data_IF_762511617089
#
_entry.id   IF_762511617089
#
_cell.length_a   1.000
_cell.length_b   1.000
_cell.length_c   1.000
_cell.angle_alpha   90.00
_cell.angle_beta   90.00
_cell.angle_gamma   90.00
#
_symmetry.space_group_name_H-M   'P 1'
#
loop_
_entity.id
_entity.type
_entity.pdbx_description
1 polymer ?
#
# COMPACT_ATOMS: atom_id res chain seq x y z
N UNK A 1 -0.17 49.34 -26.93
CA UNK A 1 -0.96 50.09 -26.37
C UNK A 1 -0.28 49.78 -25.11
N UNK A 2 0.13 51.53 -24.35
CA UNK A 2 0.71 51.66 -22.83
C UNK A 2 -0.32 50.74 -22.03
N UNK A 3 -0.53 50.24 -21.33
CA UNK A 3 -1.38 49.84 -19.99
C UNK A 3 -1.65 50.92 -18.87
N UNK A 4 -1.86 51.98 -19.40
CA UNK A 4 -2.13 52.99 -18.37
C UNK A 4 -1.19 53.09 -17.54
N UNK A 5 0.55 52.53 -17.65
CA UNK A 5 1.71 53.00 -17.41
C UNK A 5 1.94 53.70 -18.22
N UNK A 6 2.92 55.16 -17.21
CA UNK A 6 3.64 55.94 -17.73
C UNK A 6 2.73 57.64 -17.98
N UNK A 7 3.53 58.86 -18.42
CA UNK A 7 3.11 59.98 -17.99
C UNK A 7 2.13 60.33 -19.08
N UNK A 8 1.17 60.72 -19.42
CA UNK A 8 0.07 61.39 -20.13
C UNK A 8 0.11 62.02 -21.09
N UNK A 9 1.37 63.12 -20.51
CA UNK A 9 2.43 63.89 -22.05
C UNK A 9 3.60 64.11 -21.29
N UNK A 10 5.08 64.02 -22.15
CA UNK A 10 6.05 63.85 -22.07
C UNK A 10 6.36 65.59 -21.22
N UNK A 11 4.78 66.66 -22.13
CA UNK A 11 5.47 67.82 -22.21
C UNK A 11 5.57 68.51 -20.59
N UNK A 12 6.38 69.36 -19.99
CA UNK A 12 6.48 69.82 -18.59
C UNK A 12 6.91 69.01 -17.99
N UNK A 13 6.81 67.86 -18.19
CA UNK A 13 7.98 66.87 -17.10
C UNK A 13 9.38 67.03 -16.69
N UNK A 14 9.62 67.35 -17.76
CA UNK A 14 11.34 67.66 -17.92
C UNK A 14 12.27 66.51 -18.18
N UNK A 15 11.43 65.50 -18.93
CA UNK A 15 11.86 64.13 -19.11
C UNK A 15 11.52 63.53 -20.81
N UNK A 16 12.36 62.81 -21.49
CA UNK A 16 11.76 62.20 -22.76
C UNK A 16 10.68 61.35 -22.58
N UNK A 17 9.97 61.28 -21.15
CA UNK A 17 8.82 60.23 -21.76
C UNK A 17 8.69 58.78 -22.16
N UNK A 18 10.23 58.22 -22.25
CA UNK A 18 10.11 57.09 -22.09
C UNK A 18 10.31 56.13 -20.96
N UNK A 19 8.98 54.99 -20.74
CA UNK A 19 8.77 54.45 -20.04
C UNK A 19 9.43 53.22 -20.33
N UNK A 20 10.49 52.57 -19.42
CA UNK A 20 11.05 50.96 -19.14
C UNK A 20 10.15 49.96 -17.75
N UNK A 21 9.62 48.70 -18.42
CA UNK A 21 9.62 47.75 -17.89
C UNK A 21 10.53 47.66 -16.33
N UNK A 22 9.74 47.49 -15.95
CA UNK A 22 10.45 46.84 -14.77
C UNK A 22 11.23 45.34 -14.53
N UNK A 23 12.52 45.13 -14.40
CA UNK A 23 13.34 44.18 -14.63
C UNK A 23 12.98 43.13 -13.58
N UNK A 24 13.00 43.61 -12.56
CA UNK A 24 12.68 43.10 -11.02
C UNK A 24 10.96 42.59 -10.95
N UNK A 25 10.59 42.66 -12.14
CA UNK A 25 9.06 42.27 -11.43
C UNK A 25 9.21 40.86 -12.40
N UNK A 26 9.20 39.97 -11.68
CA UNK A 26 8.92 38.54 -12.25
C UNK A 26 7.67 37.75 -12.38
N UNK A 27 6.95 37.88 -13.38
CA UNK A 27 5.81 37.49 -13.71
C UNK A 27 5.84 36.20 -13.29
N UNK A 28 5.21 35.77 -12.37
CA UNK A 28 5.11 34.01 -11.50
C UNK A 28 4.43 33.50 -13.10
N UNK A 29 5.47 32.47 -13.37
CA UNK A 29 5.79 31.73 -14.33
C UNK A 29 4.07 30.48 -14.23
N UNK A 30 3.21 30.43 -14.90
CA UNK A 30 2.33 29.86 -15.26
C UNK A 30 3.04 27.94 -14.27
N UNK A 31 2.51 27.96 -13.30
CA UNK A 31 2.95 26.59 -12.76
C UNK A 31 2.04 25.72 -13.71
N UNK A 32 2.15 25.26 -14.55
CA UNK A 32 1.80 23.91 -15.32
C UNK A 32 1.53 22.76 -14.89
N UNK A 33 2.73 22.53 -13.52
CA UNK A 33 2.54 21.64 -12.58
C UNK A 33 1.73 21.76 -11.39
N UNK A 34 0.53 22.56 -11.22
CA UNK A 34 -0.71 22.06 -10.75
C UNK A 34 -1.00 20.60 -10.98
N UNK A 35 -0.67 19.59 -10.90
CA UNK A 35 -1.05 18.82 -10.93
C UNK A 35 -2.33 18.24 -10.00
N UNK A 36 -2.63 17.65 -11.32
CA UNK A 36 -4.37 17.50 -10.62
C UNK A 36 -4.36 17.06 -9.28
N UNK A 37 -5.19 17.10 -8.37
CA UNK A 37 -5.50 16.64 -7.15
C UNK A 37 -5.48 15.02 -6.96
N UNK A 38 -5.85 14.66 -8.54
CA UNK A 38 -6.07 13.23 -8.63
C UNK A 38 -4.91 12.55 -8.02
N UNK A 39 -3.53 12.76 -7.66
CA UNK A 39 -2.29 12.27 -7.80
C UNK A 39 -2.71 10.78 -6.32
N UNK A 40 -3.47 11.43 -6.13
CA UNK A 40 -3.82 10.73 -4.45
C UNK A 40 -3.89 8.65 -3.88
N UNK A 41 -3.52 8.06 -5.21
CA UNK A 41 -3.54 7.06 -5.37
C UNK A 41 -2.78 6.56 -6.28
N UNK A 42 -1.44 5.80 -5.74
CA UNK A 42 -0.28 5.27 -6.15
C UNK A 42 -1.08 3.93 -6.88
N UNK A 43 -1.96 4.30 -7.71
CA UNK A 43 -2.14 3.03 -7.94
C UNK A 43 -1.08 1.84 -8.37
N UNK A 44 -0.89 0.59 -7.92
CA UNK A 44 -0.03 -0.09 -8.78
C UNK A 44 -0.61 -0.99 -9.52
N UNK A 45 0.08 -0.88 -10.69
CA UNK A 45 -0.37 -1.41 -12.28
C UNK A 45 -0.72 -3.27 -11.87
N UNK A 46 -2.21 -3.32 -12.17
CA UNK A 46 -2.67 -4.49 -12.21
C UNK A 46 -2.28 -5.60 -13.16
N UNK A 47 -2.10 -6.55 -12.87
CA UNK A 47 -1.19 -7.62 -13.90
C UNK A 47 -2.46 -7.98 -14.87
N UNK A 48 -1.85 -8.29 -15.96
CA UNK A 48 -3.18 -8.61 -17.09
C UNK A 48 -3.20 -10.20 -17.08
N UNK A 49 -4.48 -10.50 -16.65
CA UNK A 49 -4.29 -12.04 -16.96
C UNK A 49 -4.17 -12.75 -18.04
N UNK A 50 -4.50 -12.27 -19.12
CA UNK A 50 -4.02 -12.63 -20.71
C UNK A 50 -2.74 -12.80 -21.00
N UNK A 51 -1.99 -11.89 -20.90
CA UNK A 51 -0.79 -11.74 -20.49
C UNK A 51 0.36 -12.87 -19.86
N UNK A 52 -0.09 -12.72 -18.90
CA UNK A 52 0.13 -14.17 -17.70
C UNK A 52 -0.67 -15.12 -18.42
N UNK A 53 -0.85 -15.57 -19.06
CA UNK A 53 -1.65 -17.03 -19.63
C UNK A 53 -0.88 -17.11 -20.90
N UNK A 54 -1.05 -16.32 -22.20
CA UNK A 54 -0.20 -16.49 -23.18
C UNK A 54 1.35 -16.50 -22.93
N UNK A 55 2.08 -16.01 -21.64
CA UNK A 55 3.42 -16.43 -21.35
C UNK A 55 3.34 -17.73 -20.90
N UNK A 56 2.36 -18.49 -20.28
CA UNK A 56 2.76 -19.53 -19.75
C UNK A 56 2.61 -20.75 -20.96
N UNK A 57 1.36 -20.31 -22.33
CA UNK A 57 1.32 -21.10 -23.09
C UNK A 57 2.94 -21.08 -24.40
N UNK A 58 3.43 -19.83 -23.91
CA UNK A 58 4.77 -19.62 -24.67
C UNK A 58 5.56 -20.93 -24.31
N UNK A 59 5.64 -20.84 -22.61
CA UNK A 59 6.73 -21.46 -22.42
C UNK A 59 6.46 -23.28 -22.78
N UNK A 60 5.02 -23.23 -22.60
CA UNK A 60 5.01 -24.66 -22.98
C UNK A 60 5.70 -24.92 -24.07
N UNK A 61 4.84 -24.17 -25.30
CA UNK A 61 5.72 -24.48 -27.06
C UNK A 61 7.28 -23.95 -26.97
N UNK A 62 7.62 -23.18 -26.01
CA UNK A 62 9.00 -23.47 -26.00
C UNK A 62 9.51 -24.61 -25.89
N UNK A 63 9.14 -25.54 -25.02
CA UNK A 63 10.00 -27.00 -24.45
C UNK A 63 9.37 -28.22 -25.58
N UNK A 64 8.26 -28.12 -26.19
CA UNK A 64 8.03 -28.52 -26.94
C UNK A 64 9.05 -28.31 -28.40
N UNK A 65 9.04 -26.93 -29.10
CA UNK A 65 9.95 -26.66 -29.49
C UNK A 65 11.89 -27.24 -29.22
N UNK A 66 12.19 -26.70 -28.36
CA UNK A 66 13.29 -27.57 -27.98
C UNK A 66 13.52 -29.11 -27.99
N UNK A 67 12.49 -29.70 -27.94
CA UNK A 67 12.40 -31.38 -27.62
C UNK A 67 12.09 -31.67 -29.44
N UNK A 68 11.48 -31.27 -30.41
CA UNK A 68 11.38 -31.17 -31.69
C UNK A 68 12.89 -30.92 -32.65
N UNK A 69 14.11 -29.79 -31.90
CA UNK A 69 15.24 -29.57 -32.35
C UNK A 69 16.08 -30.80 -31.82
N UNK A 70 15.83 -31.48 -30.89
CA UNK A 70 16.78 -32.74 -29.66
C UNK A 70 16.43 -33.49 -31.31
N UNK A 71 14.93 -34.14 -31.40
CA UNK A 71 14.66 -35.25 -31.95
C UNK A 71 15.39 -35.24 -33.46
N UNK A 72 15.37 -33.96 -33.98
CA UNK A 72 15.78 -33.60 -35.76
C UNK A 72 16.92 -33.84 -35.79
N UNK A 73 17.81 -33.51 -34.38
CA UNK A 73 19.79 -33.56 -34.42
C UNK A 73 19.60 -34.96 -34.49
N UNK A 74 18.77 -35.93 -33.67
CA UNK A 74 18.58 -37.55 -33.66
C UNK A 74 18.50 -38.27 -34.87
N UNK A 75 17.69 -37.10 -35.51
CA UNK A 75 17.59 -37.87 -37.46
C UNK A 75 16.24 -38.94 -37.17
N UNK A 76 15.52 -38.16 -36.60
CA UNK A 76 13.98 -39.36 -36.25
C UNK A 76 12.75 -39.03 -37.27
N UNK A 77 12.20 -39.59 -37.79
CA UNK A 77 11.40 -39.16 -38.59
C UNK A 77 10.52 -38.25 -38.52
N UNK A 78 9.44 -37.57 -39.11
CA UNK A 78 8.80 -36.10 -39.17
C UNK A 78 7.02 -36.90 -37.83
N UNK A 79 7.11 -38.12 -38.52
CA UNK A 79 5.71 -38.13 -37.81
C UNK A 79 6.10 -39.03 -36.65
N UNK A 80 7.46 -39.46 -36.37
CA UNK A 80 7.57 -39.44 -34.57
C UNK A 80 8.04 -38.24 -33.82
N UNK A 81 8.07 -37.07 -34.19
CA UNK A 81 8.87 -35.89 -34.00
C UNK A 81 7.14 -35.39 -34.04
N UNK A 82 6.23 -35.26 -34.28
CA UNK A 82 5.01 -34.74 -34.14
C UNK A 82 4.60 -35.36 -32.96
N UNK A 83 4.43 -36.75 -33.13
CA UNK A 83 4.01 -37.89 -31.73
C UNK A 83 4.14 -37.41 -30.68
N UNK A 84 5.47 -37.16 -30.51
CA UNK A 84 6.12 -37.19 -29.41
C UNK A 84 6.13 -35.89 -28.72
N UNK A 85 5.48 -34.63 -29.83
CA UNK A 85 5.68 -32.97 -29.56
C UNK A 85 3.79 -33.02 -29.24
N UNK A 86 3.18 -33.67 -29.64
CA UNK A 86 1.64 -33.50 -28.79
C UNK A 86 1.52 -34.62 -27.76
N UNK A 87 2.60 -35.55 -27.49
CA UNK A 87 2.00 -35.49 -26.04
C UNK A 87 2.80 -35.46 -24.91
N UNK A 88 4.31 -34.23 -25.62
CA UNK A 88 4.74 -33.87 -24.46
C UNK A 88 3.88 -31.90 -24.23
N UNK A 89 2.98 -31.89 -25.28
CA UNK A 89 2.14 -30.73 -25.12
C UNK A 89 0.78 -31.00 -24.28
N UNK A 90 0.58 -31.79 -24.57
CA UNK A 90 -0.74 -32.54 -23.84
C UNK A 90 -0.16 -32.29 -22.19
N UNK A 91 0.85 -33.51 -21.79
CA UNK A 91 1.41 -33.23 -20.81
C UNK A 91 1.91 -32.33 -19.74
N UNK A 92 2.20 -31.13 -20.80
CA UNK A 92 2.83 -30.05 -19.97
C UNK A 92 1.45 -28.83 -19.91
N UNK A 93 0.47 -29.31 -20.76
CA UNK A 93 -1.00 -28.33 -20.26
C UNK A 93 -1.65 -28.67 -19.05
N UNK A 94 -1.68 -30.41 -19.18
CA UNK A 94 -2.50 -31.30 -18.06
C UNK A 94 -1.43 -30.66 -16.67
N UNK A 95 -0.21 -30.42 -16.50
CA UNK A 95 0.67 -30.23 -15.58
C UNK A 95 0.31 -28.76 -15.04
N UNK A 96 0.40 -27.78 -16.39
CA UNK A 96 0.00 -26.32 -15.51
C UNK A 96 -1.56 -26.25 -15.57
N UNK A 97 -2.22 -27.03 -15.59
CA UNK A 97 -3.55 -26.93 -15.24
C UNK A 97 -3.68 -27.53 -13.96
N UNK A 98 -3.02 -28.62 -13.19
CA UNK A 98 -2.94 -29.08 -11.94
C UNK A 98 -2.23 -27.74 -11.31
N UNK A 99 -1.45 -27.30 -12.18
CA UNK A 99 -0.35 -26.58 -10.82
C UNK A 99 -1.47 -24.86 -10.38
N UNK A 100 -2.63 -24.32 -11.87
CA UNK A 100 -3.56 -23.56 -11.04
C UNK A 100 -4.66 -23.93 -10.29
N UNK A 101 -4.76 -25.11 -10.22
CA UNK A 101 -5.80 -25.49 -9.13
C UNK A 101 -5.13 -25.83 -7.75
N UNK A 102 -3.59 -26.27 -7.81
CA UNK A 102 -3.00 -25.81 -6.49
C UNK A 102 -2.93 -24.66 -6.28
N UNK A 103 -3.27 -23.88 -5.02
CA UNK A 103 -3.39 -22.73 -4.15
C UNK A 103 -2.38 -22.41 -3.32
N UNK A 104 -1.17 -21.81 -4.57
CA UNK A 104 0.42 -22.13 -3.64
C UNK A 104 1.14 -22.88 -4.60
N UNK A 105 0.78 -22.67 -6.06
CA UNK A 105 1.61 -23.15 -7.69
C UNK A 105 3.46 -22.34 -6.88
N UNK A 106 4.16 -22.75 -7.44
CA UNK A 106 5.31 -23.16 -7.15
C UNK A 106 5.72 -22.81 -8.03
N UNK A 107 5.43 -21.83 -8.68
CA UNK A 107 6.19 -21.26 -9.63
C UNK A 107 7.74 -20.60 -9.81
N UNK A 108 8.66 -21.04 -10.93
CA UNK A 108 9.82 -21.06 -10.59
C UNK A 108 10.32 -20.23 -10.18
N UNK A 109 10.90 -20.59 -8.77
CA UNK A 109 11.44 -18.88 -7.90
C UNK A 109 12.98 -18.31 -8.00
N UNK A 110 12.59 -18.69 -9.52
CA UNK A 110 13.70 -17.95 -10.03
C UNK A 110 14.06 -16.31 -10.22
N UNK A 111 14.72 -15.80 -10.23
CA UNK A 111 14.41 -14.08 -10.17
C UNK A 111 13.88 -13.87 -11.61
N UNK A 112 12.56 -13.15 -11.57
CA UNK A 112 11.85 -12.44 -12.74
C UNK A 112 12.83 -11.78 -13.52
N UNK A 113 13.09 -11.92 -14.61
CA UNK A 113 13.59 -11.33 -15.64
C UNK A 113 12.99 -9.95 -15.51
N UNK A 114 13.90 -8.81 -15.91
CA UNK A 114 13.10 -7.23 -16.28
C UNK A 114 12.14 -7.10 -17.11
N UNK A 115 11.95 -7.79 -18.29
CA UNK A 115 11.12 -7.72 -19.22
C UNK A 115 9.75 -8.57 -18.88
N UNK A 116 9.61 -9.52 -17.43
CA UNK A 116 8.16 -9.78 -17.18
C UNK A 116 7.83 -8.67 -16.26
N UNK A 117 7.39 -7.86 -16.74
CA UNK A 117 6.39 -6.76 -16.06
C UNK A 117 5.04 -7.46 -15.13
N UNK A 118 4.30 -8.27 -15.92
CA UNK A 118 3.09 -8.17 -15.32
C UNK A 118 3.66 -9.36 -14.37
N UNK A 119 4.62 -10.43 -14.53
CA UNK A 119 4.70 -11.57 -13.63
C UNK A 119 5.41 -10.64 -11.96
N UNK A 120 5.93 -9.92 -12.92
CA UNK A 120 6.69 -8.93 -11.33
C UNK A 120 5.77 -8.33 -10.51
N UNK A 121 4.55 -7.61 -11.58
CA UNK A 121 3.73 -6.75 -10.45
C UNK A 121 2.83 -7.98 -9.70
N UNK A 122 2.57 -9.32 -10.16
CA UNK A 122 1.79 -10.18 -9.42
C UNK A 122 2.75 -10.45 -8.10
N UNK A 123 3.94 -10.67 -8.55
CA UNK A 123 4.68 -10.84 -6.86
C UNK A 123 4.56 -10.15 -6.22
N UNK A 124 4.67 -9.19 -6.69
CA UNK A 124 4.66 -7.48 -5.42
C UNK A 124 3.56 -7.01 -5.12
N UNK A 125 2.08 -7.58 -5.67
CA UNK A 125 0.94 -8.02 -4.71
C UNK A 125 1.02 -8.88 -4.15
N UNK A 126 1.40 -9.66 -4.09
CA UNK A 126 1.36 -11.38 -3.86
C UNK A 126 2.69 -10.91 -2.03
N UNK A 127 3.55 -10.61 -2.56
CA UNK A 127 4.56 -9.79 -0.81
C UNK A 127 4.00 -8.61 -0.61
N UNK A 128 3.33 -7.89 -1.38
CA UNK A 128 2.61 -6.42 -0.38
C UNK A 128 1.88 -7.43 0.44
N UNK A 129 0.55 -8.26 -0.15
CA UNK A 129 -0.07 -8.69 0.89
C UNK A 129 0.12 -9.79 2.13
N UNK A 130 1.59 -10.33 1.93
CA UNK A 130 1.88 -10.82 2.80
C UNK A 130 2.68 -10.00 3.74
N UNK A 131 3.51 -8.77 3.50
CA UNK A 131 3.81 -8.08 4.55
C UNK A 131 2.50 -7.40 5.25
N UNK A 132 1.70 -6.91 4.49
CA UNK A 132 0.59 -6.18 4.92
C UNK A 132 -0.30 -7.42 6.12
N UNK A 133 -0.23 -8.87 5.64
CA UNK A 133 -1.10 -9.55 7.17
C UNK A 133 0.21 -9.48 7.97
N UNK A 134 1.53 -9.63 7.73
CA UNK A 134 2.75 -9.74 8.37
C UNK A 134 2.64 -8.18 9.62
N UNK A 135 2.71 -7.29 9.35
CA UNK A 135 2.55 -6.46 9.91
C UNK A 135 0.90 -6.00 10.74
N UNK A 136 0.08 -6.48 10.31
CA UNK A 136 -0.97 -6.99 10.92
C UNK A 136 -2.40 -5.92 10.74
N UNK A 137 -1.77 -5.30 8.96
CA UNK A 137 -3.01 -4.13 8.62
C UNK A 137 -4.01 -5.13 7.96
N UNK A 138 -4.96 -4.40 8.56
CA UNK A 138 -5.88 -4.96 7.67
C UNK A 138 -6.53 -4.60 6.22
N UNK A 139 -7.53 -5.53 5.47
CA UNK A 139 -7.36 -5.27 4.24
C UNK A 139 -8.15 -3.99 3.83
N UNK A 140 -8.76 -3.23 4.73
CA UNK A 140 -9.98 -2.31 4.58
C UNK A 140 -9.44 -1.35 4.70
N UNK A 141 -7.61 -1.25 5.36
CA UNK A 141 -6.88 -0.06 5.91
C UNK A 141 -6.88 1.23 5.03
N UNK A 142 -7.54 2.59 5.81
CA UNK A 142 -7.56 3.76 4.44
C UNK A 142 -6.39 4.52 5.34
N UNK A 143 -5.65 4.86 4.14
CA UNK A 143 -4.92 5.86 4.62
C UNK A 143 -5.26 7.13 5.36
N UNK A 144 -4.42 7.86 6.26
CA UNK A 144 -5.00 8.95 7.26
C UNK A 144 -5.77 8.50 8.40
N UNK A 145 -6.30 6.86 8.13
CA UNK A 145 -7.78 6.39 9.41
C UNK A 145 -6.87 6.50 10.75
N UNK A 146 -5.83 5.91 10.84
CA UNK A 146 -5.20 6.37 12.53
C UNK A 146 -5.24 7.55 12.72
N UNK A 147 -5.18 8.79 12.07
CA UNK A 147 -4.88 9.84 12.24
C UNK A 147 -6.00 10.71 12.96
N UNK A 148 -7.32 10.15 11.56
CA UNK A 148 -9.13 10.57 12.32
C UNK A 148 -9.27 10.55 13.41
N UNK A 149 -8.83 8.76 13.65
CA UNK A 149 -9.25 8.36 14.80
C UNK A 149 -8.73 9.04 16.09
N UNK A 150 -7.88 9.42 15.77
CA UNK A 150 -6.73 10.32 16.86
C UNK A 150 -7.13 11.49 16.97
N UNK A 151 -8.16 12.40 15.73
CA UNK A 151 -8.51 13.53 15.90
C UNK A 151 -10.20 13.55 16.77
N UNK A 152 -10.38 12.60 16.51
CA UNK A 152 -12.02 12.12 16.98
C UNK A 152 -12.14 11.78 18.52
N UNK A 153 -10.80 11.11 19.03
CA UNK A 153 -10.79 10.98 20.56
C UNK A 153 -10.69 12.04 20.95
N UNK A 154 -9.94 12.97 20.47
CA UNK A 154 -8.81 14.18 21.14
C UNK A 154 -10.20 15.10 21.06
N UNK A 155 -11.20 15.29 20.31
CA UNK A 155 -12.69 16.06 20.25
C UNK A 155 -13.40 15.39 21.16
N UNK A 156 -13.83 14.27 21.34
CA UNK A 156 -14.03 13.90 22.15
C UNK A 156 -13.69 13.68 23.63
N UNK A 157 -12.62 13.02 23.92
CA UNK A 157 -11.74 13.87 25.51
C UNK A 157 -11.82 15.45 25.78
N UNK A 158 -12.20 16.49 24.75
CA UNK A 158 -12.03 17.67 24.74
C UNK A 158 -13.69 17.83 24.94
N UNK A 159 -14.92 17.42 24.66
CA UNK A 159 -16.15 17.27 25.06
C UNK A 159 -16.46 17.10 26.18
N UNK A 160 -16.15 15.96 26.57
CA UNK A 160 -16.10 14.89 27.88
C UNK A 160 -15.37 16.04 28.95
N UNK A 161 -14.18 16.59 28.58
CA UNK A 161 -13.75 17.39 29.67
C UNK A 161 -14.40 18.59 29.35
N UNK A 162 -15.10 19.14 28.62
CA UNK A 162 -15.92 20.55 28.86
C UNK A 162 -17.14 19.99 29.15
N UNK A 163 -17.77 18.83 29.01
CA UNK A 163 -19.05 18.76 30.01
C UNK A 163 -18.89 18.24 31.24
N UNK A 164 -18.05 18.42 32.11
CA UNK A 164 -17.54 18.51 33.78
C UNK A 164 -17.83 17.29 34.44
N UNK A 165 -17.39 17.41 35.99
CA UNK A 165 -18.26 16.34 37.00
C UNK A 165 -19.50 16.70 36.51
N UNK A 166 -20.38 15.73 36.45
CA UNK A 166 -21.84 15.24 36.99
C UNK A 166 -21.56 15.73 38.26
N UNK A 167 -22.65 16.43 38.77
CA UNK A 167 -22.71 16.73 40.13
C UNK A 167 -23.25 15.64 40.86
N UNK A 168 -22.71 15.34 41.73
CA UNK A 168 -22.99 14.25 42.72
C UNK A 168 -24.32 13.92 43.18
N UNK A 169 -25.01 12.94 42.59
CA UNK A 169 -27.10 13.04 42.88
C UNK A 169 -26.16 12.43 44.88
N UNK A 170 -26.66 13.91 45.44
CA UNK A 170 -26.95 13.58 46.54
C UNK A 170 -27.45 11.86 47.26
N UNK A 171 -26.58 11.16 48.14
CA UNK A 171 -27.20 10.27 48.79
C UNK A 171 -28.57 10.50 49.20
N UNK A 172 -29.63 9.76 48.39
CA UNK A 172 -30.83 9.78 49.50
C UNK A 172 -30.60 8.96 50.90
N UNK A 173 -31.03 9.43 51.61
CA UNK A 173 -30.98 8.56 53.42
C UNK A 173 -31.52 7.60 52.75
N UNK A 174 -30.58 6.53 53.90
CA UNK A 174 -31.40 5.06 54.10
C UNK A 174 -32.60 4.97 55.12
N UNK A 175 -33.61 4.41 54.95
CA UNK A 175 -34.57 4.06 55.35
C UNK A 175 -35.02 2.55 55.32
N UNK A 176 -35.66 1.63 55.75
CA UNK A 176 -35.89 0.63 55.61
C UNK A 176 -35.18 -0.79 55.37
N UNK A 177 -34.55 -1.13 56.64
CA UNK A 177 -34.03 -2.97 56.65
C UNK A 177 -35.37 -3.22 57.31
N UNK A 178 -35.81 -4.27 55.86
CA UNK A 178 -36.46 -5.51 56.75
C UNK A 178 -35.57 -6.33 55.58
N UNK A 179 -35.47 -7.79 56.35
CA UNK A 179 -34.96 -8.61 56.14
C UNK A 179 -35.87 -9.63 55.25
N UNK A 180 -35.62 -10.35 53.64
CA UNK A 180 -36.12 -11.34 53.47
C UNK A 180 -35.35 -12.07 52.91
N UNK A 181 -34.50 -13.10 53.66
CA UNK A 181 -33.76 -14.27 52.74
C UNK A 181 -34.49 -14.93 52.19
N UNK A 182 -33.72 -14.95 51.01
CA UNK A 182 -34.53 -16.54 49.96
C UNK A 182 -33.39 -16.69 49.01
N UNK A 183 -32.81 -17.84 48.97
CA UNK A 183 -31.92 -18.27 48.17
C UNK A 183 -32.78 -19.04 46.79
N UNK A 184 -31.89 -18.35 45.96
CA UNK A 184 -32.22 -19.93 44.66
C UNK A 184 -30.98 -19.35 44.17
N UNK A 185 -29.69 -19.77 43.96
CA UNK A 185 -29.46 -21.28 42.79
C UNK A 185 -28.51 -20.31 41.26
N UNK A 186 -27.34 -20.40 40.73
CA UNK A 186 -27.18 -21.23 40.12
C UNK A 186 -26.50 -20.64 38.45
N UNK A 187 -25.10 -20.41 38.66
CA UNK A 187 -24.46 -21.07 37.76
C UNK A 187 -22.97 -19.91 37.52
N UNK A 188 -22.23 -20.83 37.39
CA UNK A 188 -20.62 -20.38 36.89
C UNK A 188 -20.06 -20.66 35.74
N UNK A 189 -20.09 -19.19 35.12
CA UNK A 189 -19.24 -18.78 33.95
C UNK A 189 -18.06 -18.22 33.55
N UNK A 190 -17.25 -19.21 33.57
CA UNK A 190 -15.82 -19.12 32.80
C UNK A 190 -15.10 -17.75 32.93
N UNK A 191 -14.21 -18.02 33.91
CA UNK A 191 -13.21 -17.10 33.90
C UNK A 191 -12.52 -17.07 32.36
N UNK A 192 -12.46 -15.76 31.65
CA UNK A 192 -11.66 -15.22 30.77
C UNK A 192 -10.55 -14.27 31.34
N UNK A 193 -9.67 -15.06 31.19
CA UNK A 193 -8.43 -14.39 32.33
C UNK A 193 -7.98 -12.94 31.33
N UNK A 194 -7.84 -11.94 32.29
CA UNK A 194 -7.37 -10.50 31.34
C UNK A 194 -5.72 -10.71 31.17
N UNK A 195 -5.88 -10.45 29.40
CA UNK A 195 -4.66 -10.10 28.72
C UNK A 195 -3.77 -9.24 29.43
N UNK A 196 -2.69 -9.68 30.50
CA UNK A 196 -1.61 -8.32 30.90
C UNK A 196 -1.03 -7.32 29.83
N UNK A 197 -1.81 -6.15 29.90
CA UNK A 197 -0.90 -5.34 28.57
C UNK A 197 0.91 -4.79 29.12
N UNK A 198 1.43 -5.63 28.78
CA UNK A 198 3.36 -5.53 29.33
C UNK A 198 3.30 -3.18 28.78
N UNK A 199 3.45 -2.46 29.84
CA UNK A 199 3.81 -1.54 29.81
C UNK A 199 4.89 -0.94 28.67
N UNK A 200 5.45 -0.43 27.87
CA UNK A 200 6.42 -0.07 27.26
C UNK A 200 7.52 0.28 28.04
N UNK A 201 8.65 -0.83 28.07
CA UNK A 201 9.73 -0.22 28.83
C UNK A 201 10.58 0.66 27.92
N UNK A 202 10.88 1.96 28.77
CA UNK A 202 11.54 2.95 27.91
C UNK A 202 12.87 2.26 28.50
N UNK A 203 13.66 1.77 26.99
CA UNK A 203 14.63 2.07 26.69
C UNK A 203 15.97 3.45 26.39
N UNK A 204 16.33 3.60 27.54
CA UNK A 204 17.50 4.66 27.75
C UNK A 204 18.01 4.39 26.01
N UNK A 205 18.27 5.41 25.26
CA UNK A 205 19.20 4.90 23.96
C UNK A 205 20.20 5.92 24.34
N UNK A 206 21.20 5.31 25.16
CA UNK A 206 22.72 5.64 25.43
C UNK A 206 23.17 5.35 23.67
N UNK A 207 23.33 7.25 23.80
CA UNK A 207 24.69 7.21 22.44
C UNK A 207 26.08 7.23 22.96
N UNK A 208 26.27 5.92 22.43
CA UNK A 208 27.34 5.81 22.19
C UNK A 208 28.56 6.27 20.52
N UNK A 209 28.61 7.27 20.94
CA UNK A 209 29.40 8.35 20.32
C UNK A 209 30.94 7.19 19.70
N UNK A 210 31.11 6.58 18.62
CA UNK A 210 32.15 6.01 18.10
C UNK A 210 32.57 6.94 17.12
N UNK A 211 33.48 7.72 17.81
CA UNK A 211 34.63 8.35 17.22
C UNK A 211 35.40 7.45 16.02
N UNK A 212 34.64 7.55 14.80
CA UNK A 212 35.74 7.21 13.44
C UNK A 212 36.90 8.26 13.50
N UNK A 213 38.00 7.80 13.80
CA UNK A 213 39.43 8.34 13.11
C UNK A 213 39.42 8.12 11.79
N UNK A 214 39.19 9.34 11.14
CA UNK A 214 39.83 9.48 9.44
C UNK A 214 41.64 9.44 10.08
N UNK A 215 42.20 9.18 8.94
CA UNK A 215 43.85 8.94 8.59
C UNK A 215 43.93 9.60 7.58
N UNK A 216 44.57 9.91 7.15
CA UNK A 216 45.69 10.24 6.19
C UNK A 216 45.62 9.56 4.92
#
# INVERSE_FOLDING_TARGET
MSSNVGLSTPRGSGTSGYVQRSSAFLKPRDNFNEKPADFQSHHTRQPDAAILEHDRRRQIEVKVFELRDKLEDEGKDEDEIDDACDALRKKLQAEDERSQQSVGGKGDRGRLKSHQVHEIARAKIQEDEKLRRALGISKDYQEGSHWRLQEERKKEAEVQKARGPEPERKAAPRRGRSESVSDRSRSPRRSRSPVRKRSPRSRSRSYSSRSGSYSD
#
